data_IF_536426756530
#
_entry.id   IF_536426756530
#
_cell.length_a   1.000
_cell.length_b   1.000
_cell.length_c   1.000
_cell.angle_alpha   90.00
_cell.angle_beta   90.00
_cell.angle_gamma   90.00
#
_symmetry.space_group_name_H-M   'P 1'
#
loop_
_entity.id
_entity.type
_entity.pdbx_description
1 polymer ?
#
# COMPACT_ATOMS: atom_id res chain seq x y z
N UNK A 1 -23.00 21.27 -2.59
CA UNK A 1 -21.82 20.83 -1.49
C UNK A 1 -20.43 20.11 -2.33
N UNK A 2 -19.84 20.23 -2.98
CA UNK A 2 -18.99 20.06 -4.24
C UNK A 2 -17.87 18.90 -3.50
N UNK A 3 -18.07 17.48 -4.18
CA UNK A 3 -16.82 16.84 -3.59
C UNK A 3 -15.72 17.23 -4.44
N UNK A 4 -14.95 17.35 -2.90
CA UNK A 4 -13.45 18.04 -3.39
C UNK A 4 -12.47 16.92 -3.09
N UNK A 5 -12.62 15.78 -3.95
CA UNK A 5 -11.54 14.88 -3.78
C UNK A 5 -10.11 15.30 -4.32
N UNK A 6 -9.45 14.68 -3.68
CA UNK A 6 -7.86 14.80 -4.29
C UNK A 6 -7.49 14.09 -5.65
N UNK A 7 -6.69 14.15 -6.45
CA UNK A 7 -6.25 13.94 -7.75
C UNK A 7 -4.56 13.65 -7.81
N UNK A 8 -4.58 12.54 -8.07
CA UNK A 8 -3.08 12.01 -7.81
C UNK A 8 -2.71 11.16 -9.29
N UNK A 9 -1.56 10.98 -9.73
CA UNK A 9 -0.95 9.92 -10.62
C UNK A 9 -0.02 9.60 -9.98
N UNK A 10 -0.41 8.68 -9.65
CA UNK A 10 0.52 7.10 -9.47
C UNK A 10 0.55 5.89 -9.87
N UNK A 11 2.04 5.76 -10.73
CA UNK A 11 2.37 5.11 -11.30
C UNK A 11 1.81 4.64 -12.74
N UNK A 12 1.37 6.18 -13.20
CA UNK A 12 0.88 6.23 -14.33
C UNK A 12 -0.83 6.06 -14.17
N UNK A 13 -1.19 5.95 -13.43
CA UNK A 13 -2.57 5.98 -13.03
C UNK A 13 -3.23 7.35 -12.51
N UNK A 14 -3.88 7.59 -13.22
CA UNK A 14 -5.00 8.96 -12.13
C UNK A 14 -5.74 7.85 -11.48
N UNK A 15 -5.42 8.67 -10.30
CA UNK A 15 -6.67 8.33 -8.92
C UNK A 15 -7.31 9.45 -8.45
N UNK A 16 -8.94 9.61 -8.13
CA UNK A 16 -9.61 10.59 -7.44
C UNK A 16 -9.79 9.48 -6.11
N UNK A 17 -9.11 10.18 -5.17
CA UNK A 17 -9.47 9.76 -3.46
C UNK A 17 -10.65 10.57 -3.03
N UNK A 18 -11.75 10.35 -2.57
CA UNK A 18 -12.37 11.21 -2.04
C UNK A 18 -12.00 11.71 -0.45
N UNK A 19 -12.69 13.07 -0.26
CA UNK A 19 -12.40 13.41 1.23
C UNK A 19 -13.83 13.76 1.42
N UNK A 20 -13.96 13.53 3.13
CA UNK A 20 -14.57 12.90 3.98
C UNK A 20 -14.30 13.99 5.08
N UNK A 21 -15.42 15.11 5.59
CA UNK A 21 -15.38 15.77 6.79
C UNK A 21 -14.82 14.54 8.03
N UNK A 22 -14.12 14.45 8.58
CA UNK A 22 -14.24 14.01 9.81
C UNK A 22 -14.05 14.96 11.24
N UNK A 23 -15.36 14.54 11.90
CA UNK A 23 -15.65 15.18 13.25
C UNK A 23 -14.84 15.30 14.31
N UNK A 24 -13.92 13.92 14.54
CA UNK A 24 -13.46 13.71 15.58
C UNK A 24 -12.17 14.75 15.25
N UNK A 25 -11.34 14.46 14.10
CA UNK A 25 -9.94 15.31 13.64
C UNK A 25 -10.17 16.99 13.17
N UNK A 26 -11.40 17.52 13.10
CA UNK A 26 -12.38 19.04 12.69
C UNK A 26 -11.43 19.23 11.18
N UNK A 27 -11.09 18.02 10.48
CA UNK A 27 -10.38 18.30 9.39
C UNK A 27 -11.07 17.49 7.94
N UNK A 28 -11.20 17.52 6.63
CA UNK A 28 -10.98 16.73 6.31
C UNK A 28 -10.57 15.87 5.72
N UNK A 29 -11.02 15.01 5.50
CA UNK A 29 -9.55 13.78 5.28
C UNK A 29 -9.82 12.73 4.48
N UNK A 30 -9.24 12.16 3.46
CA UNK A 30 -9.16 11.15 2.58
C UNK A 30 -10.10 9.74 2.71
N UNK A 31 -10.67 9.10 2.38
CA UNK A 31 -11.62 8.53 2.30
C UNK A 31 -11.19 7.33 1.22
N UNK A 32 -10.10 6.36 1.96
CA UNK A 32 -9.77 5.30 1.30
C UNK A 32 -10.68 3.71 1.27
N UNK A 33 -11.95 3.80 1.77
CA UNK A 33 -13.07 3.00 1.37
C UNK A 33 -13.28 2.26 0.69
N UNK A 34 -13.31 3.14 -0.65
CA UNK A 34 -13.20 2.23 -1.82
C UNK A 34 -12.01 1.73 -2.68
N UNK A 35 -10.74 2.34 -2.67
CA UNK A 35 -9.56 2.13 -2.99
C UNK A 35 -9.26 0.71 -2.20
N UNK A 36 -9.53 0.63 -1.31
CA UNK A 36 -9.23 -0.74 0.08
C UNK A 36 -10.10 -1.54 -0.66
N UNK A 37 -11.59 -1.53 -1.08
CA UNK A 37 -12.33 -2.58 -1.63
C UNK A 37 -11.81 -2.64 -3.09
N UNK A 38 -11.46 -2.31 -3.65
CA UNK A 38 -11.22 -2.23 -5.11
C UNK A 38 -9.52 -1.82 -5.48
N UNK A 39 -8.50 -2.96 -5.20
CA UNK A 39 -7.38 -2.76 -5.77
C UNK A 39 -6.75 -2.08 -7.05
N UNK A 40 -6.01 -1.34 -7.14
CA UNK A 40 -5.81 -0.55 -8.05
C UNK A 40 -3.81 -1.05 -8.61
N UNK A 41 -4.02 -1.23 -9.64
CA UNK A 41 -2.63 -1.46 -10.40
C UNK A 41 -2.36 -0.72 -11.19
N UNK A 42 -0.90 -0.64 -11.55
CA UNK A 42 -0.34 0.26 -12.66
C UNK A 42 -0.22 -0.17 -13.87
N UNK A 43 -0.56 0.26 -15.16
CA UNK A 43 -0.40 -0.57 -16.53
C UNK A 43 0.73 -1.75 -16.43
N UNK A 44 2.11 -2.00 -15.83
CA UNK A 44 2.84 -2.94 -15.74
C UNK A 44 1.97 -3.78 -15.02
N UNK A 45 1.19 -3.70 -14.10
CA UNK A 45 0.37 -4.75 -13.01
C UNK A 45 1.76 -4.38 -11.81
N UNK A 46 1.93 -3.62 -11.48
CA UNK A 46 2.15 -3.09 -10.35
C UNK A 46 1.10 -2.58 -9.06
N UNK A 47 0.86 -3.22 -8.11
CA UNK A 47 -0.19 -2.71 -6.86
C UNK A 47 0.11 -1.14 -6.45
N UNK A 48 -0.82 -0.57 -6.56
CA UNK A 48 -0.52 0.55 -5.34
C UNK A 48 -1.55 0.55 -4.33
N UNK A 49 -0.61 0.84 -3.15
CA UNK A 49 -1.38 0.43 -1.64
C UNK A 49 -1.08 1.77 -1.29
N UNK A 50 -1.59 1.72 0.28
CA UNK A 50 -1.22 2.47 1.32
C UNK A 50 0.20 2.35 1.63
N UNK A 51 1.09 3.32 2.65
CA UNK A 51 2.23 3.22 3.35
C UNK A 51 1.86 2.26 4.34
N UNK A 52 0.84 2.28 4.88
CA UNK A 52 0.70 1.57 6.11
C UNK A 52 -0.13 0.30 6.00
N UNK A 53 -0.23 -0.33 4.67
CA UNK A 53 -0.69 -1.44 4.93
C UNK A 53 0.11 -2.36 5.64
N UNK A 54 0.11 -4.01 6.16
CA UNK A 54 0.81 -4.39 7.15
C UNK A 54 2.10 -4.96 5.77
N UNK A 55 3.09 -5.20 6.45
CA UNK A 55 4.24 -5.87 5.91
C UNK A 55 3.91 -7.41 5.71
N UNK A 56 4.17 -7.16 3.82
CA UNK A 56 3.83 -8.90 3.38
C UNK A 56 4.95 -9.77 3.71
N UNK A 57 4.49 -10.75 3.15
CA UNK A 57 6.02 -12.46 3.28
C UNK A 57 6.73 -11.45 2.42
N UNK A 58 6.92 -10.72 1.64
CA UNK A 58 7.71 -10.41 0.92
C UNK A 58 8.95 -9.39 1.07
N UNK A 59 8.30 -8.74 2.05
CA UNK A 59 8.77 -7.22 2.80
C UNK A 59 10.33 -7.53 2.78
N UNK A 60 10.68 -6.21 2.54
CA UNK A 60 12.48 -5.99 3.29
C UNK A 60 12.88 -4.82 3.92
N UNK A 61 13.28 -4.68 4.75
CA UNK A 61 13.38 -3.33 5.45
C UNK A 61 14.11 -2.22 4.72
N UNK A 62 13.68 -0.59 4.52
CA UNK A 62 14.50 0.32 3.86
C UNK A 62 15.94 0.46 4.77
N UNK A 63 16.70 1.05 3.67
CA UNK A 63 17.78 1.28 4.34
C UNK A 63 18.28 2.07 5.98
N UNK A 64 18.54 1.75 7.18
CA UNK A 64 18.21 2.35 8.14
C UNK A 64 17.27 1.77 8.81
N UNK A 65 16.28 1.13 8.28
CA UNK A 65 14.94 0.47 9.23
C UNK A 65 15.52 -0.81 9.56
N UNK A 66 15.07 -1.24 11.04
CA UNK A 66 15.47 -2.79 11.38
C UNK A 66 14.58 -3.70 11.10
N UNK A 67 13.47 -3.33 10.83
CA UNK A 67 12.23 -4.19 10.42
C UNK A 67 11.25 -3.82 9.43
N UNK A 68 10.45 -4.44 8.58
CA UNK A 68 9.37 -4.32 7.69
C UNK A 68 8.23 -4.43 8.73
N UNK A 69 7.32 -3.49 9.16
CA UNK A 69 6.31 -3.00 9.70
C UNK A 69 4.94 -3.36 8.75
N UNK A 70 5.18 -2.31 7.98
CA UNK A 70 3.93 -1.70 7.13
C UNK A 70 4.64 -1.94 5.58
N UNK A 71 4.11 -1.33 4.87
CA UNK A 71 4.86 -1.10 3.23
C UNK A 71 5.25 0.19 3.25
N UNK A 72 5.40 1.13 4.17
CA UNK A 72 6.49 2.41 4.21
C UNK A 72 7.91 1.76 4.89
N UNK A 73 7.83 1.30 5.53
CA UNK A 73 9.16 0.83 5.76
C UNK A 73 9.97 -0.27 4.66
N UNK A 74 9.29 -0.68 3.73
CA UNK A 74 9.90 -1.60 2.95
C UNK A 74 10.43 -1.24 1.92
N UNK A 75 11.49 -1.65 1.38
CA UNK A 75 12.88 -0.70 0.44
C UNK A 75 11.93 -1.00 -1.18
N UNK A 76 11.21 -1.80 -1.24
CA UNK A 76 10.17 -2.22 -2.34
C UNK A 76 9.59 -1.02 -2.71
N UNK A 77 8.59 -0.29 -2.05
CA UNK A 77 7.77 0.65 -2.10
C UNK A 77 7.99 2.01 -1.98
N UNK A 78 7.09 2.51 -2.82
CA UNK A 78 7.61 3.82 -3.38
C UNK A 78 6.56 4.96 -3.07
N UNK A 79 6.39 5.26 -2.15
CA UNK A 79 5.25 6.64 -2.03
C UNK A 79 5.47 7.95 -2.62
N UNK A 80 4.55 7.93 -2.90
CA UNK A 80 3.97 8.87 -3.35
C UNK A 80 4.33 10.24 -2.71
N UNK A 81 4.40 11.43 -3.28
CA UNK A 81 4.78 12.88 -2.28
C UNK A 81 2.93 13.07 -2.28
N UNK A 82 2.84 13.51 -0.93
CA UNK A 82 1.99 14.23 -0.59
C UNK A 82 0.19 13.36 -0.64
N UNK A 83 0.63 11.79 -0.38
CA UNK A 83 -0.04 10.86 -0.12
C UNK A 83 0.06 10.25 0.40
N UNK A 84 -1.09 9.24 0.83
CA UNK A 84 -0.29 8.00 1.75
C UNK A 84 -0.57 6.65 1.07
N UNK A 85 -0.21 7.06 -0.45
CA UNK A 85 -0.60 6.22 -1.92
C UNK A 85 1.05 6.06 -2.03
N UNK A 86 1.31 4.43 -2.93
CA UNK A 86 2.74 4.38 -3.30
C UNK A 86 2.62 3.30 -4.07
N UNK A 87 3.26 3.14 -5.06
CA UNK A 87 3.26 1.58 -5.79
C UNK A 87 4.52 0.53 -4.93
N UNK A 88 3.78 -0.74 -4.98
CA UNK A 88 4.65 -1.65 -4.65
C UNK A 88 6.14 -2.40 -5.98
N UNK A 89 6.83 -2.38 -5.66
CA UNK A 89 7.96 -2.38 -6.77
C UNK A 89 8.24 -3.90 -6.74
N UNK A 90 8.08 -5.16 -5.45
CA UNK A 90 8.32 -6.33 -5.98
C UNK A 90 7.31 -6.91 -6.52
N UNK A 91 8.58 -7.56 -7.52
CA UNK A 91 7.87 -8.83 -8.85
C UNK A 91 6.78 -9.64 -8.53
N UNK A 92 7.24 -10.42 -7.54
CA UNK A 92 6.07 -11.31 -6.79
C UNK A 92 4.63 -10.81 -6.05
N UNK A 93 4.42 -9.97 -6.24
CA UNK A 93 3.22 -8.73 -6.20
C UNK A 93 2.74 -8.26 -7.12
N UNK A 94 3.19 -8.69 -8.08
CA UNK A 94 2.76 -8.32 -9.57
C UNK A 94 1.12 -8.91 -9.91
N UNK A 95 0.32 -8.36 -10.48
CA UNK A 95 -1.10 -8.97 -11.11
C UNK A 95 -0.31 -9.61 -12.09
N UNK A 96 -0.93 -11.19 -12.07
CA UNK A 96 -0.32 -12.59 -13.24
C UNK A 96 0.47 -13.05 -12.48
N UNK A 97 1.07 -12.80 -11.89
CA UNK A 97 2.48 -13.92 -11.20
C UNK A 97 1.29 -15.00 -9.81
N UNK A 98 1.68 -15.75 -10.17
CA UNK A 98 1.09 -17.18 -9.23
C UNK A 98 1.74 -16.73 -8.12
N UNK A 99 0.84 -17.12 -6.87
CA UNK A 99 1.25 -16.84 -5.12
C UNK A 99 2.11 -18.40 -5.36
N UNK A 100 3.66 -18.18 -4.84
CA UNK A 100 3.87 -19.85 -4.29
C UNK A 100 3.07 -19.90 -2.95
N UNK A 101 3.31 -21.27 -2.84
CA UNK A 101 3.13 -21.69 -1.11
C UNK A 101 3.36 -21.23 -0.25
N UNK A 102 2.87 -21.36 1.04
CA UNK A 102 3.15 -20.84 2.09
C UNK A 102 4.16 -21.80 2.33
N UNK A 103 5.43 -21.33 3.25
CA UNK A 103 6.76 -22.22 4.13
C UNK A 103 5.55 -21.87 5.53
N UNK A 104 5.12 -23.28 5.99
CA UNK A 104 4.75 -23.74 7.15
C UNK A 104 5.92 -23.29 8.42
N UNK A 105 5.61 -22.37 9.21
CA UNK A 105 6.66 -21.42 10.38
C UNK A 105 6.64 -22.96 10.88
N UNK A 106 7.90 -24.19 11.14
CA UNK A 106 8.40 -24.92 11.87
C UNK A 106 8.02 -24.10 13.49
N UNK A 107 7.14 -24.23 14.14
CA UNK A 107 7.70 -24.12 15.74
C UNK A 107 8.40 -24.80 17.09
N UNK A 108 9.67 -24.19 16.69
CA UNK A 108 10.41 -24.71 17.30
C UNK A 108 10.27 -24.92 19.04
N UNK A 109 9.48 -26.38 19.24
CA UNK A 109 9.80 -26.55 20.60
C UNK A 109 10.62 -26.91 21.25
N UNK A 110 11.49 -26.23 21.81
CA UNK A 110 12.67 -26.31 22.36
C UNK A 110 12.38 -27.24 24.15
N UNK A 111 13.39 -27.71 23.92
CA UNK A 111 13.30 -29.01 25.41
C UNK A 111 13.69 -28.36 26.59
#
# INVERSE_FOLDING_TARGET
MDKKANLYEIGGVPLEIPVVWDEYSHRYLEDYRSFIANPVFTPEGRPIMLTIEDACRYSQPAKGETECVDCGSCRYYSQTAGTLLGVCGHEKMRAGEKPQPEREKKEETKP
#
